data_IF_208779840470
#
_entry.id   IF_208779840470
#
_cell.length_a   1.000
_cell.length_b   1.000
_cell.length_c   1.000
_cell.angle_alpha   90.00
_cell.angle_beta   90.00
_cell.angle_gamma   90.00
#
_symmetry.space_group_name_H-M   'P 1'
#
loop_
_entity.id
_entity.type
_entity.pdbx_description
1 polymer ?
#
# COMPACT_ATOMS: atom_id res chain seq x y z
N UNK A 1 5.11 -25.78 -6.46
CA UNK A 1 5.76 -25.26 -7.79
C UNK A 1 5.22 -24.41 -8.28
N UNK A 2 5.95 -23.36 -8.21
CA UNK A 2 5.72 -22.05 -8.38
C UNK A 2 4.56 -21.61 -9.89
N UNK A 3 3.50 -21.31 -10.19
CA UNK A 3 2.87 -21.19 -11.02
C UNK A 3 3.56 -19.99 -11.87
N UNK A 4 4.26 -20.26 -13.16
CA UNK A 4 4.77 -19.84 -14.63
C UNK A 4 4.11 -18.42 -14.88
N UNK A 5 4.42 -17.69 -14.69
CA UNK A 5 3.38 -16.07 -15.76
C UNK A 5 4.53 -15.35 -16.39
N UNK A 6 3.89 -14.64 -17.56
CA UNK A 6 4.80 -13.92 -18.34
C UNK A 6 4.61 -12.30 -17.45
N UNK A 7 6.03 -12.04 -17.69
CA UNK A 7 6.07 -10.92 -17.05
C UNK A 7 4.89 -9.35 -17.49
N UNK A 8 4.49 -9.13 -18.51
CA UNK A 8 2.93 -8.68 -18.72
C UNK A 8 1.94 -8.71 -17.85
N UNK A 9 1.91 -10.16 -17.19
CA UNK A 9 0.71 -11.05 -16.65
C UNK A 9 0.81 -10.79 -14.70
N UNK A 10 2.28 -10.48 -14.87
CA UNK A 10 2.95 -10.05 -13.10
C UNK A 10 2.93 -8.80 -12.91
N UNK A 11 3.03 -7.96 -14.33
CA UNK A 11 2.54 -6.20 -13.91
C UNK A 11 0.85 -6.20 -13.64
N UNK A 12 0.13 -6.82 -14.48
CA UNK A 12 -1.49 -6.54 -14.67
C UNK A 12 -1.70 -7.10 -13.38
N UNK A 13 -1.05 -8.36 -12.78
CA UNK A 13 -1.27 -8.89 -11.68
C UNK A 13 -1.11 -7.87 -10.57
N UNK A 14 0.00 -7.38 -10.42
CA UNK A 14 0.38 -6.04 -9.54
C UNK A 14 -0.32 -4.81 -9.45
N UNK A 15 -0.75 -4.61 -10.39
CA UNK A 15 -1.36 -3.13 -10.34
C UNK A 15 -3.10 -3.52 -9.77
N UNK A 16 -3.50 -4.67 -10.15
CA UNK A 16 -4.60 -5.08 -9.37
C UNK A 16 -4.71 -5.33 -7.77
N UNK A 17 -3.68 -5.96 -7.90
CA UNK A 17 -3.23 -6.22 -6.58
C UNK A 17 -3.27 -4.89 -5.30
N UNK A 18 -2.36 -4.34 -6.30
CA UNK A 18 -2.29 -2.75 -5.40
C UNK A 18 -3.88 -2.15 -5.52
N UNK A 19 -4.56 -1.76 -5.96
CA UNK A 19 -5.51 -1.28 -6.25
C UNK A 19 -6.67 -2.21 -5.19
N UNK A 20 -6.50 -3.32 -5.33
CA UNK A 20 -7.23 -4.68 -4.15
C UNK A 20 -7.03 -4.05 -3.23
N UNK A 21 -5.91 -4.04 -2.09
CA UNK A 21 -4.50 -3.65 -1.06
C UNK A 21 -5.36 -2.47 -0.45
N UNK A 22 -5.12 -1.19 -1.36
CA UNK A 22 -5.97 -0.15 -0.92
C UNK A 22 -7.62 0.14 -0.42
N UNK A 23 -8.45 -0.68 -1.43
CA UNK A 23 -9.82 -0.95 -1.38
C UNK A 23 -9.91 -1.57 0.28
N UNK A 24 -8.96 -2.67 0.40
CA UNK A 24 -9.39 -3.53 1.56
C UNK A 24 -8.49 -3.10 2.96
N UNK A 25 -7.70 -1.88 2.61
CA UNK A 25 -7.04 -1.02 4.01
C UNK A 25 -8.33 -0.14 4.21
N UNK A 26 -8.73 0.81 3.10
CA UNK A 26 -9.60 1.91 3.54
C UNK A 26 -11.04 1.09 4.41
N UNK A 27 -11.44 0.08 3.48
CA UNK A 27 -13.02 -0.68 4.18
C UNK A 27 -12.80 -1.61 5.82
N UNK A 28 -11.69 -1.69 5.95
CA UNK A 28 -11.04 -2.28 7.30
C UNK A 28 -11.66 -0.85 8.58
N UNK A 29 -12.34 -2.15 9.61
CA UNK A 29 -12.70 -1.86 10.94
C UNK A 29 -11.57 -2.00 11.76
N UNK A 30 -10.55 -1.76 12.41
CA UNK A 30 -9.38 -1.97 13.22
C UNK A 30 -9.41 -1.64 14.47
N UNK A 31 -10.64 -0.56 14.54
CA UNK A 31 -10.48 0.10 16.47
C UNK A 31 -11.96 0.13 16.58
N UNK A 32 -12.16 0.01 17.90
CA UNK A 32 -13.84 0.16 18.57
C UNK A 32 -13.63 0.27 19.76
N UNK A 33 -14.61 0.80 20.71
CA UNK A 33 -14.38 0.71 22.37
C UNK A 33 -15.72 0.25 22.52
N UNK A 34 -15.56 -0.18 23.84
CA UNK A 34 -16.85 -0.98 24.63
C UNK A 34 -16.96 0.21 25.86
N UNK A 35 -18.19 0.36 26.64
CA UNK A 35 -18.47 1.08 27.47
C UNK A 35 -18.32 -0.41 28.58
N UNK A 36 -17.84 -0.11 29.90
CA UNK A 36 -17.76 -0.39 31.25
C UNK A 36 -19.79 -1.48 31.23
N UNK A 37 -20.10 -0.58 30.84
CA UNK A 37 -21.87 -1.24 31.49
C UNK A 37 -22.84 -2.02 30.26
N UNK A 38 -21.54 -1.99 29.37
CA UNK A 38 -22.28 -2.53 27.68
C UNK A 38 -21.70 -3.83 27.25
N UNK A 39 -22.53 -4.44 26.93
CA UNK A 39 -21.85 -6.14 26.12
C UNK A 39 -21.30 -5.58 25.17
N UNK A 40 -21.75 -5.49 23.99
CA UNK A 40 -21.36 -4.60 22.46
C UNK A 40 -20.11 -3.59 22.63
N UNK A 41 -19.66 -3.81 21.32
CA UNK A 41 -18.37 -2.66 20.84
C UNK A 41 -19.47 -0.95 20.56
N UNK A 42 -19.10 0.02 20.81
CA UNK A 42 -19.79 1.22 20.66
C UNK A 42 -19.98 1.73 19.07
N UNK A 43 -19.12 1.43 17.97
CA UNK A 43 -19.27 2.11 16.58
C UNK A 43 -20.08 0.48 16.11
N UNK A 44 -19.08 -0.74 16.21
CA UNK A 44 -19.97 -1.78 15.17
C UNK A 44 -20.66 -2.65 15.82
N UNK A 45 -20.83 -2.46 16.96
CA UNK A 45 -22.47 -3.33 17.84
C UNK A 45 -22.00 -4.67 18.15
N UNK A 46 -20.51 -5.07 18.23
CA UNK A 46 -20.35 -6.37 17.91
C UNK A 46 -19.70 -7.01 19.49
N UNK A 47 -19.73 -8.05 20.21
CA UNK A 47 -19.42 -8.57 21.23
C UNK A 47 -17.76 -8.16 20.98
N UNK A 48 -16.62 -8.26 21.93
CA UNK A 48 -15.28 -7.37 21.79
C UNK A 48 -14.49 -8.76 21.77
N UNK A 49 -15.16 -9.87 21.76
CA UNK A 49 -14.52 -11.39 21.66
C UNK A 49 -14.77 -11.18 19.95
N UNK A 50 -15.59 -11.04 18.88
CA UNK A 50 -15.97 -10.89 17.44
C UNK A 50 -15.07 -10.21 16.94
N UNK A 51 -15.38 -8.77 17.59
CA UNK A 51 -14.53 -7.87 16.90
C UNK A 51 -13.17 -8.36 16.81
N UNK A 52 -12.53 -8.66 17.87
CA UNK A 52 -11.38 -8.79 18.06
C UNK A 52 -10.85 -10.17 17.04
N UNK A 53 -11.95 -11.11 16.90
CA UNK A 53 -11.11 -12.07 15.60
C UNK A 53 -11.41 -11.63 14.47
N UNK A 54 -12.15 -10.67 13.96
CA UNK A 54 -12.43 -9.69 12.84
C UNK A 54 -11.35 -8.98 12.53
N UNK A 55 -10.57 -8.42 13.63
CA UNK A 55 -9.90 -7.55 13.12
C UNK A 55 -8.76 -8.09 13.03
N UNK A 56 -8.25 -9.49 13.24
CA UNK A 56 -7.16 -10.45 13.38
C UNK A 56 -6.99 -10.91 12.15
N UNK A 57 -8.55 -11.45 11.42
CA UNK A 57 -8.39 -12.15 10.54
C UNK A 57 -8.07 -10.90 9.05
N UNK A 58 -8.69 -9.83 9.34
CA UNK A 58 -8.70 -8.82 8.90
C UNK A 58 -7.05 -8.20 8.49
N UNK A 59 -6.35 -7.88 9.53
CA UNK A 59 -5.08 -8.07 9.84
C UNK A 59 -4.44 -8.53 8.97
N UNK A 60 -4.59 -9.99 9.60
CA UNK A 60 -3.57 -10.99 8.53
C UNK A 60 -3.76 -11.15 7.28
N UNK A 61 -4.97 -11.02 6.89
CA UNK A 61 -5.50 -11.20 5.20
C UNK A 61 -4.50 -9.59 4.77
N UNK A 62 -4.69 -8.99 5.47
CA UNK A 62 -3.55 -6.85 4.78
C UNK A 62 -2.77 -7.71 4.41
N UNK A 63 -1.82 -8.12 5.99
CA UNK A 63 -0.39 -8.42 5.74
C UNK A 63 0.45 -9.88 4.61
N UNK A 64 -0.66 -10.32 4.63
CA UNK A 64 -0.48 -11.81 3.69
C UNK A 64 -0.49 -11.08 1.99
N UNK A 65 -1.35 -10.42 1.79
CA UNK A 65 -1.34 -9.79 0.66
C UNK A 65 -0.48 -8.49 0.51
N UNK A 66 0.30 -8.01 1.29
CA UNK A 66 0.89 -6.79 1.21
C UNK A 66 2.63 -8.02 1.05
N UNK A 67 2.40 -8.95 1.32
CA UNK A 67 3.91 -10.15 1.37
C UNK A 67 3.79 -10.91 0.02
N UNK A 68 2.61 -11.49 -0.56
CA UNK A 68 2.72 -11.42 -1.93
C UNK A 68 2.83 -10.45 -2.85
N UNK A 69 2.16 -9.21 -2.54
CA UNK A 69 2.74 -8.30 -3.37
C UNK A 69 4.19 -7.90 -3.93
N UNK A 70 4.88 -8.00 -2.30
CA UNK A 70 6.77 -7.98 -2.11
C UNK A 70 7.09 -9.27 -3.24
N UNK A 71 6.61 -10.50 -3.09
CA UNK A 71 7.38 -11.46 -3.86
C UNK A 71 6.62 -11.30 -5.13
N UNK A 72 6.08 -10.49 -5.64
CA UNK A 72 5.85 -10.29 -7.36
C UNK A 72 6.61 -9.18 -7.53
N UNK A 73 6.70 -7.98 -6.86
CA UNK A 73 7.69 -7.41 -6.89
C UNK A 73 9.19 -7.83 -7.82
N UNK A 74 9.70 -8.37 -6.28
CA UNK A 74 11.04 -9.15 -6.47
C UNK A 74 11.31 -9.62 -7.59
N UNK A 75 10.12 -10.53 -7.66
CA UNK A 75 10.32 -11.58 -8.96
C UNK A 75 10.24 -10.80 -10.38
N UNK A 76 9.67 -9.74 -10.75
CA UNK A 76 9.76 -8.44 -11.74
C UNK A 76 10.97 -8.67 -11.73
N UNK A 77 11.71 -7.82 -10.47
CA UNK A 77 12.76 -6.86 -10.85
C UNK A 77 13.88 -7.87 -11.28
N UNK A 78 13.91 -9.17 -10.59
CA UNK A 78 14.93 -10.33 -10.80
C UNK A 78 14.71 -10.42 -12.46
N UNK A 79 13.19 -11.03 -12.43
CA UNK A 79 13.02 -11.25 -14.25
C UNK A 79 13.90 -9.92 -15.41
N UNK A 80 13.48 -9.23 -14.84
CA UNK A 80 13.93 -7.94 -15.14
C UNK A 80 15.43 -7.63 -15.55
N UNK A 81 16.29 -8.05 -14.65
CA UNK A 81 17.82 -7.95 -14.48
C UNK A 81 18.43 -9.13 -15.09
N UNK A 82 17.55 -10.18 -15.12
CA UNK A 82 18.31 -11.01 -15.90
C UNK A 82 18.03 -11.57 -17.47
N UNK A 83 16.87 -10.81 -17.77
CA UNK A 83 16.07 -11.23 -19.51
C UNK A 83 17.40 -10.22 -19.81
N UNK A 84 18.40 -10.14 -21.29
CA UNK A 84 18.70 -9.30 -22.10
C UNK A 84 18.06 -9.40 -23.38
N UNK A 85 18.12 -7.97 -24.09
CA UNK A 85 17.26 -7.89 -24.99
C UNK A 85 18.23 -7.08 -26.12
N UNK A 86 18.27 -7.48 -27.17
CA UNK A 86 18.84 -6.77 -28.64
C UNK A 86 18.21 -5.01 -28.71
N UNK A 87 18.91 -4.00 -28.49
CA UNK A 87 18.74 -2.70 -28.83
C UNK A 87 19.77 -1.91 -29.96
N UNK A 88 19.51 -0.89 -30.45
CA UNK A 88 20.12 -0.43 -31.20
C UNK A 88 21.52 0.15 -30.88
N UNK A 89 21.78 -0.12 -29.19
CA UNK A 89 22.90 0.60 -28.90
C UNK A 89 23.61 -1.04 -27.94
N UNK A 90 23.38 -1.92 -28.45
CA UNK A 90 24.05 -3.35 -28.15
C UNK A 90 23.02 -3.96 -27.28
N UNK A 91 23.56 -5.06 -26.16
CA UNK A 91 23.20 -6.16 -25.74
C UNK A 91 22.66 -5.16 -24.41
N UNK A 92 21.49 -5.09 -24.10
CA UNK A 92 21.54 -4.40 -22.21
C UNK A 92 19.74 -5.19 -21.57
N UNK A 93 20.37 -5.35 -20.30
CA UNK A 93 19.45 -6.27 -19.43
C UNK A 93 18.19 -5.46 -19.70
N UNK A 94 17.26 -5.77 -19.55
CA UNK A 94 15.68 -5.09 -19.15
C UNK A 94 15.52 -3.78 -18.55
N UNK A 95 16.40 -3.96 -17.26
CA UNK A 95 16.79 -2.74 -16.08
C UNK A 95 17.69 -2.28 -17.46
N UNK A 96 18.77 -1.93 -17.32
CA UNK A 96 19.41 -1.07 -18.16
C UNK A 96 18.56 -0.74 -19.45
N UNK A 97 18.01 -1.08 -20.40
CA UNK A 97 17.32 -0.51 -21.33
C UNK A 97 15.78 0.51 -20.80
N UNK A 98 15.32 -0.06 -19.79
CA UNK A 98 14.29 1.35 -18.94
C UNK A 98 15.28 2.38 -18.45
N UNK A 99 16.06 2.49 -18.06
CA UNK A 99 16.97 3.57 -16.95
C UNK A 99 17.33 4.17 -18.46
N UNK A 100 18.47 3.63 -19.25
CA UNK A 100 18.76 4.41 -20.44
C UNK A 100 17.36 5.29 -21.56
N UNK A 101 16.00 4.22 -21.36
CA UNK A 101 15.09 5.33 -22.13
C UNK A 101 14.55 6.46 -21.42
N UNK A 102 14.49 6.50 -19.43
CA UNK A 102 14.04 7.47 -18.73
C UNK A 102 14.98 8.28 -18.69
N UNK A 103 16.37 7.68 -18.72
CA UNK A 103 17.62 9.22 -19.19
C UNK A 103 17.48 9.95 -20.70
N UNK A 104 17.12 9.34 -21.55
CA UNK A 104 16.60 9.80 -22.83
C UNK A 104 15.55 10.75 -22.87
N UNK A 105 14.92 10.08 -22.19
CA UNK A 105 13.27 10.96 -21.80
C UNK A 105 13.16 12.32 -21.17
N UNK A 106 14.74 12.17 -19.94
CA UNK A 106 14.86 13.17 -19.31
C UNK A 106 15.31 14.36 -19.93
N UNK A 107 16.25 14.07 -20.87
CA UNK A 107 17.38 14.83 -21.48
C UNK A 107 16.33 16.00 -22.75
N UNK A 108 15.40 15.19 -23.04
CA UNK A 108 14.49 16.22 -23.99
C UNK A 108 13.42 17.17 -22.91
N UNK A 109 13.77 17.31 -21.98
CA UNK A 109 12.32 17.86 -21.16
C UNK A 109 13.08 19.47 -20.87
N UNK A 110 12.27 20.11 -21.85
CA UNK A 110 13.10 22.03 -21.41
C UNK A 110 13.62 22.28 -19.95
N UNK A 111 13.09 21.45 -18.77
CA UNK A 111 12.93 22.01 -17.62
C UNK A 111 14.42 21.21 -16.54
N UNK A 112 14.85 21.13 -17.56
CA UNK A 112 16.05 20.10 -17.00
C UNK A 112 17.41 21.44 -16.90
N UNK A 113 17.37 22.26 -16.86
CA UNK A 113 18.35 23.16 -16.81
C UNK A 113 18.01 23.95 -15.32
N UNK A 114 17.53 23.43 -14.43
CA UNK A 114 16.65 23.95 -13.12
C UNK A 114 16.82 23.42 -11.44
N UNK A 115 17.19 22.26 -12.08
CA UNK A 115 17.70 20.76 -11.05
C UNK A 115 19.12 20.64 -11.68
N UNK A 116 20.13 21.42 -10.65
CA UNK A 116 21.95 21.05 -10.96
C UNK A 116 21.97 19.59 -9.62
N UNK A 117 21.03 18.79 -9.51
CA UNK A 117 21.26 17.40 -8.85
C UNK A 117 21.34 16.53 -9.68
N UNK A 118 22.45 15.67 -10.02
CA UNK A 118 22.85 14.11 -10.58
C UNK A 118 21.57 13.67 -9.33
N UNK A 119 20.81 14.07 -9.32
CA UNK A 119 19.75 12.80 -9.17
C UNK A 119 19.24 11.54 -10.19
N UNK A 120 19.97 10.30 -10.24
CA UNK A 120 19.21 9.36 -10.58
C UNK A 120 18.14 9.85 -10.36
N UNK A 121 17.15 9.28 -11.31
CA UNK A 121 15.48 9.47 -10.52
C UNK A 121 15.43 8.15 -9.78
N UNK A 122 15.57 8.17 -8.63
CA UNK A 122 14.89 7.38 -7.45
C UNK A 122 13.79 6.84 -8.26
N UNK A 123 13.24 5.79 -8.13
CA UNK A 123 11.89 5.21 -8.65
C UNK A 123 11.95 5.38 -7.24
N UNK A 124 11.14 6.76 -7.01
CA UNK A 124 10.24 7.54 -5.83
C UNK A 124 9.29 6.56 -5.75
N UNK A 125 8.67 6.35 -6.63
CA UNK A 125 7.45 5.50 -6.56
C UNK A 125 7.60 3.82 -6.04
N UNK A 126 8.49 2.98 -5.92
CA UNK A 126 8.40 1.55 -5.81
C UNK A 126 8.66 1.79 -3.89
N UNK A 127 9.84 3.04 -3.53
CA UNK A 127 9.94 2.99 -2.12
C UNK A 127 8.77 3.53 -1.33
N UNK A 128 8.00 4.46 -2.24
CA UNK A 128 6.90 5.39 -1.91
C UNK A 128 5.85 4.43 -1.79
N UNK A 129 5.21 3.30 -2.49
CA UNK A 129 4.47 2.43 -2.70
C UNK A 129 4.66 1.35 -1.38
N UNK A 130 5.87 0.90 -0.78
CA UNK A 130 5.68 0.19 0.67
C UNK A 130 5.02 1.18 1.74
N UNK A 131 5.81 2.05 1.93
CA UNK A 131 5.55 3.36 2.57
C UNK A 131 4.42 3.91 2.65
N UNK A 132 4.02 3.78 1.61
CA UNK A 132 2.25 4.27 1.39
C UNK A 132 1.19 3.16 2.16
N UNK A 133 1.58 1.99 2.08
CA UNK A 133 0.58 1.13 2.88
C UNK A 133 0.53 1.29 3.58
N UNK A 134 1.78 1.04 4.46
CA UNK A 134 1.60 1.10 5.71
C UNK A 134 1.15 2.69 6.67
N UNK A 135 1.85 3.73 5.99
CA UNK A 135 1.15 5.12 5.95
C UNK A 135 -0.74 4.86 5.88
N UNK A 136 -0.92 4.09 5.14
CA UNK A 136 -2.37 4.50 4.34
C UNK A 136 -3.21 3.45 5.79
N UNK A 137 -2.53 2.28 6.20
CA UNK A 137 -2.99 1.70 7.58
C UNK A 137 -3.07 2.80 8.86
N UNK A 138 -2.45 3.34 9.10
CA UNK A 138 -1.76 3.97 10.37
C UNK A 138 -2.94 5.15 10.55
N UNK A 139 -2.93 5.83 8.97
CA UNK A 139 -4.45 7.01 8.59
C UNK A 139 -5.55 6.08 9.23
N UNK A 140 -6.10 5.11 8.63
CA UNK A 140 -7.25 4.84 8.68
C UNK A 140 -7.12 4.57 10.18
N UNK A 141 -6.40 3.74 10.96
CA UNK A 141 -6.87 3.53 12.38
C UNK A 141 -6.68 5.04 13.73
N UNK A 142 -5.89 6.29 12.69
CA UNK A 142 -5.81 7.16 13.89
C UNK A 142 -7.26 8.20 13.66
N UNK A 143 -7.65 7.76 12.41
CA UNK A 143 -9.18 8.40 11.62
C UNK A 143 -10.35 7.50 12.95
N UNK A 144 -10.46 6.37 12.48
CA UNK A 144 -11.75 5.29 13.22
C UNK A 144 -11.24 5.98 15.55
N UNK A 145 -9.97 6.03 15.47
CA UNK A 145 -9.77 6.57 17.14
C UNK A 145 -10.41 7.68 17.25
N UNK A 146 -10.18 8.54 16.12
CA UNK A 146 -10.03 10.24 16.72
C UNK A 146 -12.38 10.37 16.44
N UNK A 147 -12.51 9.31 16.05
CA UNK A 147 -13.91 8.93 15.27
C UNK A 147 -14.84 8.78 16.63
N UNK A 148 -14.12 7.63 17.26
CA UNK A 148 -14.64 7.19 18.64
C UNK A 148 -14.46 8.21 19.43
N UNK A 149 -13.35 8.80 19.81
CA UNK A 149 -13.00 10.01 20.98
C UNK A 149 -14.17 10.75 20.74
N UNK A 150 -14.45 11.46 18.96
CA UNK A 150 -14.75 12.67 18.76
C UNK A 150 -17.05 12.29 19.62
N UNK A 151 -16.95 10.94 19.20
CA UNK A 151 -18.29 10.37 19.63
C UNK A 151 -19.14 10.49 21.07
N UNK A 152 -17.50 9.68 21.55
CA UNK A 152 -17.46 9.58 23.54
C UNK A 152 -17.93 10.90 23.90
N UNK A 153 -17.10 12.35 23.74
CA UNK A 153 -17.07 13.21 24.07
C UNK A 153 -18.44 14.11 24.10
N UNK A 154 -19.33 13.71 22.53
CA UNK A 154 -20.50 14.56 22.08
C UNK A 154 -21.42 13.82 22.78
N UNK A 155 -21.43 12.68 23.30
CA UNK A 155 -22.37 12.03 23.95
C UNK A 155 -22.05 12.24 25.88
N UNK A 156 -20.69 12.26 26.26
CA UNK A 156 -20.65 12.96 27.14
C UNK A 156 -21.13 14.59 28.17
N UNK A 157 -21.29 15.13 26.67
CA UNK A 157 -21.57 16.51 27.01
C UNK A 157 -23.45 16.55 26.84
N UNK A 158 -23.94 15.96 26.02
CA UNK A 158 -25.13 15.39 26.25
C UNK A 158 -25.92 15.26 27.53
N UNK A 159 -25.05 14.30 28.06
CA UNK A 159 -25.46 13.82 29.64
C UNK A 159 -25.16 14.95 30.63
N UNK A 160 -24.64 15.55 30.56
CA UNK A 160 -24.28 16.57 31.45
C UNK A 160 -25.43 17.71 31.39
N UNK A 161 -26.03 17.61 30.41
CA UNK A 161 -27.34 18.83 30.10
C UNK A 161 -28.55 18.35 30.28
N UNK A 162 -28.52 17.20 30.90
CA UNK A 162 -30.07 16.49 30.98
C UNK A 162 -29.83 16.50 32.71
#
# INVERSE_FOLDING_TARGET
MGEKITISEALDRRDLLRKKLFQKIEAAHLIDCKKSNEENTFLYRKTPEAFSEEVKSTWQSIWDQIHYYDRLEAAIVQSNSETVIETSFGKLTVTAAIAMRNRLRQSRHPLFGRTGRFGLPQNEDDDQIYSDFERRLTEIMENQYETILKEVRDRNADLEKN
#
